data_IF_145763375110
#
_entry.id   IF_145763375110
#
_cell.length_a   1.000
_cell.length_b   1.000
_cell.length_c   1.000
_cell.angle_alpha   90.00
_cell.angle_beta   90.00
_cell.angle_gamma   90.00
#
_symmetry.space_group_name_H-M   'P 1'
#
loop_
_entity.id
_entity.type
_entity.pdbx_description
1 polymer ?
#
# COMPACT_ATOMS: atom_id res chain seq x y z
N UNK A 1 60.38 -8.66 -22.30
CA UNK A 1 61.03 -10.06 -23.32
C UNK A 1 61.43 -10.98 -22.35
N UNK A 2 60.71 -12.13 -22.49
CA UNK A 2 60.77 -13.07 -23.46
C UNK A 2 59.01 -13.64 -23.01
N UNK A 3 58.57 -13.91 -24.61
CA UNK A 3 57.83 -14.10 -25.31
C UNK A 3 57.40 -16.08 -25.15
N UNK A 4 56.97 -16.62 -25.83
CA UNK A 4 55.69 -17.06 -25.87
C UNK A 4 55.88 -19.10 -25.62
N UNK A 5 55.09 -19.79 -25.63
CA UNK A 5 55.26 -21.32 -25.91
C UNK A 5 53.47 -21.67 -26.37
N UNK A 6 52.86 -22.39 -27.48
CA UNK A 6 52.30 -22.92 -28.62
C UNK A 6 51.83 -24.17 -27.83
N UNK A 7 50.13 -24.34 -28.17
CA UNK A 7 49.51 -25.34 -28.88
C UNK A 7 50.08 -26.52 -28.77
N UNK A 8 48.83 -27.46 -28.25
CA UNK A 8 48.34 -28.55 -28.68
C UNK A 8 46.88 -28.94 -28.73
N UNK A 9 46.23 -28.77 -29.78
CA UNK A 9 44.74 -29.34 -30.04
C UNK A 9 44.86 -30.70 -30.35
N UNK A 10 43.92 -31.35 -29.57
CA UNK A 10 43.87 -32.37 -30.33
C UNK A 10 42.05 -33.28 -30.04
N UNK A 11 41.62 -33.20 -31.74
CA UNK A 11 40.31 -33.32 -32.06
C UNK A 11 40.15 -35.18 -32.15
N UNK A 12 39.28 -35.61 -31.23
CA UNK A 12 38.48 -37.09 -31.56
C UNK A 12 37.58 -36.76 -32.32
N UNK A 13 37.27 -37.66 -33.01
CA UNK A 13 36.22 -37.74 -33.89
C UNK A 13 35.41 -38.58 -33.59
N UNK A 14 33.89 -38.56 -34.12
CA UNK A 14 33.05 -39.73 -33.71
C UNK A 14 33.04 -41.18 -34.22
N UNK A 15 31.95 -41.65 -33.73
CA UNK A 15 30.96 -42.30 -35.02
C UNK A 15 29.43 -42.45 -34.35
N UNK A 16 28.62 -41.91 -35.10
CA UNK A 16 27.11 -42.15 -35.41
C UNK A 16 27.21 -43.83 -35.69
N UNK A 17 25.76 -44.31 -34.58
CA UNK A 17 25.52 -45.21 -35.10
C UNK A 17 23.83 -45.30 -35.31
N UNK A 18 23.57 -45.45 -36.74
CA UNK A 18 21.61 -45.47 -36.45
C UNK A 18 21.40 -46.80 -36.44
N UNK A 19 20.36 -46.98 -36.01
CA UNK A 19 19.37 -48.63 -35.79
C UNK A 19 17.78 -47.99 -35.90
N UNK A 20 17.94 -48.09 -37.54
CA UNK A 20 16.39 -48.06 -37.48
C UNK A 20 15.63 -49.47 -37.90
N UNK A 21 14.81 -50.00 -36.91
CA UNK A 21 13.77 -51.00 -37.39
C UNK A 21 12.65 -50.42 -37.28
N UNK A 22 11.74 -50.23 -38.50
CA UNK A 22 10.90 -50.28 -38.66
C UNK A 22 9.60 -51.89 -38.42
N UNK A 23 8.96 -51.62 -38.18
CA UNK A 23 7.38 -52.82 -38.32
C UNK A 23 5.78 -52.52 -37.79
N UNK A 24 5.17 -51.71 -38.18
CA UNK A 24 4.05 -52.29 -38.34
C UNK A 24 2.67 -52.96 -37.62
N UNK A 25 2.04 -52.11 -37.31
CA UNK A 25 0.64 -52.52 -38.05
C UNK A 25 -0.42 -52.12 -36.20
N UNK A 26 -0.87 -52.14 -35.65
CA UNK A 26 -2.92 -51.54 -36.01
C UNK A 26 -3.22 -51.61 -34.32
N UNK A 27 -3.71 -50.79 -34.16
CA UNK A 27 -4.46 -50.25 -32.93
C UNK A 27 -4.92 -49.17 -32.03
N UNK A 28 -5.79 -48.12 -32.69
CA UNK A 28 -6.45 -46.89 -32.30
C UNK A 28 -7.14 -47.92 -30.96
N UNK A 29 -7.29 -47.03 -29.71
CA UNK A 29 -7.83 -45.56 -29.26
C UNK A 29 -7.12 -44.59 -28.56
N UNK A 30 -7.13 -43.72 -28.46
CA UNK A 30 -7.65 -42.75 -27.78
C UNK A 30 -6.56 -42.51 -26.30
N UNK A 31 -4.85 -42.20 -26.23
CA UNK A 31 -4.56 -41.33 -25.06
C UNK A 31 -4.78 -39.79 -25.35
N UNK A 32 -5.22 -39.22 -24.73
CA UNK A 32 -5.75 -37.77 -24.15
C UNK A 32 -4.34 -37.68 -23.52
N UNK A 33 -3.42 -36.96 -24.35
CA UNK A 33 -2.36 -36.51 -23.31
C UNK A 33 -2.57 -35.38 -22.42
N UNK A 34 -3.67 -35.64 -20.98
CA UNK A 34 -4.12 -34.77 -20.14
C UNK A 34 -2.45 -34.40 -19.61
N UNK A 35 -2.19 -32.78 -19.91
CA UNK A 35 -1.26 -32.24 -19.16
C UNK A 35 -1.82 -32.35 -17.62
N UNK A 36 -0.86 -32.87 -16.91
CA UNK A 36 -1.29 -32.42 -15.50
C UNK A 36 -0.96 -31.29 -15.59
N UNK A 37 -1.93 -30.39 -15.44
CA UNK A 37 -2.30 -29.44 -14.29
C UNK A 37 -2.71 -30.12 -13.13
N UNK A 38 -2.13 -29.78 -11.95
CA UNK A 38 -2.01 -30.05 -10.59
C UNK A 38 -3.13 -29.20 -10.04
N UNK A 39 -4.28 -29.85 -9.77
CA UNK A 39 -5.94 -29.10 -9.37
C UNK A 39 -5.08 -29.08 -7.78
N UNK A 40 -4.54 -27.54 -7.63
CA UNK A 40 -4.50 -26.67 -6.35
C UNK A 40 -6.08 -26.50 -6.35
N UNK A 41 -6.28 -26.65 -5.32
CA UNK A 41 -7.90 -26.05 -4.73
C UNK A 41 -7.27 -24.45 -5.43
N UNK A 42 -8.98 -24.56 -5.61
CA UNK A 42 -8.90 -22.90 -6.25
C UNK A 42 -8.75 -21.68 -4.66
N UNK A 43 -7.69 -21.24 -4.60
CA UNK A 43 -7.38 -20.18 -3.65
C UNK A 43 -8.61 -18.53 -3.22
N UNK A 44 -9.13 -18.70 -2.02
CA UNK A 44 -10.15 -17.19 -1.75
C UNK A 44 -9.92 -16.46 -0.96
N UNK A 45 -8.86 -15.05 -1.24
CA UNK A 45 -8.53 -14.29 -0.29
C UNK A 45 -9.58 -13.11 -0.37
N UNK A 46 -10.13 -12.79 1.14
CA UNK A 46 -10.85 -11.69 1.36
C UNK A 46 -9.65 -10.34 1.89
N UNK A 47 -9.77 -9.63 1.26
CA UNK A 47 -9.32 -8.24 1.50
C UNK A 47 -10.32 -7.16 2.15
N UNK A 48 -10.04 -6.61 3.41
CA UNK A 48 -10.89 -6.23 4.00
C UNK A 48 -10.42 -4.89 4.61
N UNK A 49 -10.83 -3.57 3.98
CA UNK A 49 -10.21 -2.51 4.27
C UNK A 49 -11.10 -1.41 5.05
N UNK A 50 -10.54 -0.31 5.82
CA UNK A 50 -11.29 1.09 6.45
C UNK A 50 -11.89 1.90 5.37
N UNK A 51 -11.60 1.61 4.19
CA UNK A 51 -11.84 2.74 3.11
C UNK A 51 -13.14 3.09 3.05
N UNK A 52 -13.73 4.46 2.85
CA UNK A 52 -14.62 4.72 2.55
C UNK A 52 -15.18 4.69 0.89
N UNK A 53 -16.39 4.70 0.21
CA UNK A 53 -17.28 4.46 -0.91
C UNK A 53 -16.63 5.91 -1.18
N UNK A 54 -15.45 5.81 -3.00
CA UNK A 54 -14.79 6.43 -3.52
C UNK A 54 -13.47 7.27 -3.03
N UNK A 55 -12.81 6.75 -1.96
CA UNK A 55 -11.50 6.68 -1.69
C UNK A 55 -10.60 6.59 -2.51
N UNK A 56 -9.62 7.26 -3.00
CA UNK A 56 -8.54 7.42 -4.67
C UNK A 56 -7.65 6.53 -4.00
N UNK A 57 -7.23 6.49 -2.49
CA UNK A 57 -6.13 5.62 -2.24
C UNK A 57 -7.03 4.04 -1.70
N UNK A 58 -7.81 3.98 -1.34
CA UNK A 58 -8.38 2.55 -1.51
C UNK A 58 -8.60 1.91 -2.84
N UNK A 59 -9.15 2.77 -3.97
CA UNK A 59 -9.10 2.45 -5.16
C UNK A 59 -7.79 2.00 -5.92
N UNK A 60 -7.27 2.29 -5.42
CA UNK A 60 -5.23 1.92 -6.08
C UNK A 60 -5.06 0.48 -5.22
N UNK A 61 -5.39 0.64 -3.52
CA UNK A 61 -5.23 -1.15 -2.85
C UNK A 61 -5.97 -1.98 -4.19
N UNK A 62 -7.33 -1.75 -4.20
CA UNK A 62 -8.24 -2.55 -4.56
C UNK A 62 -7.70 -2.86 -6.25
N UNK A 63 -7.05 -2.28 -6.59
CA UNK A 63 -6.76 -2.28 -8.13
C UNK A 63 -4.95 -3.12 -8.09
N UNK A 64 -4.28 -3.02 -7.10
CA UNK A 64 -3.40 -3.99 -6.52
C UNK A 64 -3.65 -4.92 -6.12
N UNK A 65 -4.76 -5.22 -5.25
CA UNK A 65 -5.15 -6.94 -4.94
C UNK A 65 -5.80 -7.02 -5.90
N UNK A 66 -6.50 -6.82 -6.94
CA UNK A 66 -7.41 -7.43 -7.97
C UNK A 66 -6.34 -7.69 -8.92
N UNK A 67 -5.18 -7.00 -9.10
CA UNK A 67 -4.20 -7.13 -9.97
C UNK A 67 -3.45 -8.65 -10.05
N UNK A 68 -2.82 -8.84 -8.27
CA UNK A 68 -2.28 -9.93 -7.83
C UNK A 68 -3.61 -11.22 -8.41
N UNK A 69 -4.61 -11.10 -7.70
CA UNK A 69 -5.71 -11.96 -8.14
C UNK A 69 -5.34 -12.50 -9.63
N UNK A 70 -5.48 -11.53 -10.24
CA UNK A 70 -5.54 -12.19 -11.71
C UNK A 70 -3.87 -13.19 -12.38
N UNK A 71 -3.24 -12.12 -11.82
CA UNK A 71 -1.55 -12.78 -12.28
C UNK A 71 -1.30 -13.89 -11.63
N UNK A 72 -1.88 -14.26 -10.58
CA UNK A 72 -1.60 -15.16 -9.53
C UNK A 72 -2.87 -16.20 -9.74
N UNK A 73 -3.83 -15.93 -10.06
CA UNK A 73 -4.80 -17.15 -10.36
C UNK A 73 -5.52 -17.10 -8.86
N UNK A 74 -5.90 -15.88 -8.36
CA UNK A 74 -6.43 -16.29 -6.46
C UNK A 74 -7.83 -15.50 -7.11
N UNK A 75 -9.19 -16.12 -6.60
CA UNK A 75 -10.15 -15.15 -6.16
C UNK A 75 -10.03 -14.35 -5.10
N UNK A 76 -9.74 -13.00 -5.23
CA UNK A 76 -10.14 -11.87 -4.66
C UNK A 76 -11.45 -11.64 -4.52
N UNK A 77 -11.82 -11.46 -2.92
CA UNK A 77 -12.90 -10.48 -2.40
C UNK A 77 -12.71 -9.56 -1.60
N UNK A 78 -12.70 -8.21 -2.41
CA UNK A 78 -12.66 -6.88 -1.89
C UNK A 78 -13.76 -6.34 -1.30
N UNK A 79 -13.36 -6.35 0.00
CA UNK A 79 -14.75 -5.48 1.08
C UNK A 79 -14.07 -4.49 1.65
N UNK A 80 -14.97 -3.25 2.01
CA UNK A 80 -14.70 -2.40 2.79
C UNK A 80 -15.77 -1.50 3.86
N UNK A 81 -15.24 -1.20 4.76
CA UNK A 81 -15.97 -0.01 5.76
C UNK A 81 -15.40 0.91 6.81
N UNK A 82 -15.60 1.82 6.64
CA UNK A 82 -14.75 2.58 7.32
C UNK A 82 -15.43 2.95 8.71
N UNK A 83 -16.66 1.63 9.46
CA UNK A 83 -17.24 1.84 10.43
C UNK A 83 -16.08 0.88 11.36
N UNK A 84 -15.12 0.60 12.42
CA UNK A 84 -14.45 -0.10 12.64
C UNK A 84 -15.50 -1.76 13.77
N UNK A 85 -16.35 -1.28 14.03
CA UNK A 85 -17.62 -2.28 14.13
C UNK A 85 -18.09 -3.15 12.62
N UNK A 86 -18.43 -2.73 11.79
CA UNK A 86 -18.69 -2.94 10.61
C UNK A 86 -17.35 -3.94 9.98
N UNK A 87 -16.32 -3.13 10.07
CA UNK A 87 -15.04 -3.93 9.32
C UNK A 87 -14.58 -5.23 10.46
N UNK A 88 -15.06 -5.00 11.09
CA UNK A 88 -15.12 -6.17 12.31
C UNK A 88 -15.88 -7.10 12.06
N UNK A 89 -16.94 -6.82 11.32
CA UNK A 89 -17.79 -8.18 10.95
C UNK A 89 -17.99 -8.78 9.59
N UNK A 90 -16.97 -7.82 8.83
CA UNK A 90 -16.60 -7.95 7.28
C UNK A 90 -15.48 -9.13 7.79
N UNK A 91 -14.76 -9.38 8.60
CA UNK A 91 -13.56 -10.11 9.01
C UNK A 91 -14.61 -11.51 9.58
N UNK A 92 -15.19 -11.19 10.72
CA UNK A 92 -15.73 -12.80 10.85
C UNK A 92 -16.72 -13.34 9.91
N UNK A 93 -17.43 -12.19 8.97
CA UNK A 93 -18.20 -12.92 7.88
C UNK A 93 -16.83 -13.75 7.00
N UNK A 94 -15.77 -13.29 6.90
CA UNK A 94 -14.44 -14.02 5.53
C UNK A 94 -14.19 -15.37 6.76
N UNK A 95 -13.95 -15.40 7.92
CA UNK A 95 -14.06 -16.33 8.72
C UNK A 95 -15.01 -17.71 8.85
N UNK A 96 -16.14 -17.23 8.79
CA UNK A 96 -17.29 -18.06 8.49
C UNK A 96 -17.33 -18.52 6.89
N UNK A 97 -17.00 -17.68 6.16
CA UNK A 97 -16.69 -17.90 5.02
C UNK A 97 -16.18 -19.35 4.48
N UNK A 98 -14.91 -19.66 5.38
CA UNK A 98 -13.75 -20.71 5.25
C UNK A 98 -12.83 -20.10 3.94
N UNK A 99 -12.60 -18.62 4.20
CA UNK A 99 -11.43 -18.34 3.22
C UNK A 99 -10.26 -18.97 3.29
N UNK A 100 -9.07 -18.83 2.50
CA UNK A 100 -7.91 -19.19 2.33
C UNK A 100 -6.38 -18.31 3.32
N UNK A 101 -7.37 -17.01 2.77
CA UNK A 101 -6.46 -15.98 3.63
C UNK A 101 -7.26 -14.70 4.40
N UNK A 102 -6.92 -14.12 4.63
CA UNK A 102 -7.22 -12.68 5.00
C UNK A 102 -6.23 -11.25 4.98
N UNK A 103 -6.63 -10.05 4.40
CA UNK A 103 -6.21 -9.28 4.49
C UNK A 103 -6.42 -8.13 5.03
N UNK A 104 -6.00 -7.52 5.88
CA UNK A 104 -6.73 -6.58 6.81
C UNK A 104 -6.25 -5.22 6.73
N UNK A 105 -6.58 -3.71 6.64
CA UNK A 105 -6.19 -2.99 7.29
C UNK A 105 -6.14 -2.48 8.86
N UNK A 106 -6.00 -1.81 9.61
CA UNK A 106 -5.95 -1.94 11.21
C UNK A 106 -5.66 -0.61 11.55
N UNK A 107 -6.72 0.83 11.11
CA UNK A 107 -7.06 2.13 11.51
C UNK A 107 -7.31 2.16 13.23
N UNK A 108 -7.78 1.10 13.91
CA UNK A 108 -8.49 0.70 15.10
C UNK A 108 -7.96 -0.70 15.03
N UNK A 109 -6.77 -0.56 15.65
CA UNK A 109 -6.68 -2.27 16.04
C UNK A 109 -7.24 -2.98 17.26
N UNK A 110 -7.53 -2.41 18.33
CA UNK A 110 -8.42 -1.86 19.34
C UNK A 110 -9.57 -3.31 19.37
N UNK A 111 -10.65 -2.39 17.92
CA UNK A 111 -11.69 -2.65 17.68
C UNK A 111 -11.45 -3.96 16.51
N UNK A 112 -10.68 -4.19 15.92
CA UNK A 112 -10.18 -5.15 15.10
C UNK A 112 -9.66 -7.01 16.06
N UNK A 113 -9.13 -6.68 17.00
CA UNK A 113 -8.60 -7.71 17.58
C UNK A 113 -8.99 -9.08 18.02
N UNK A 114 -10.21 -9.15 18.66
CA UNK A 114 -11.00 -10.33 18.39
C UNK A 114 -11.21 -10.81 17.17
N UNK A 115 -11.19 -10.26 16.30
CA UNK A 115 -12.16 -10.98 14.83
C UNK A 115 -10.86 -11.10 14.05
N UNK A 116 -9.74 -10.62 14.34
CA UNK A 116 -8.05 -10.65 13.84
C UNK A 116 -7.50 -12.44 14.48
N UNK A 117 -7.75 -12.21 15.82
CA UNK A 117 -7.63 -13.22 16.49
C UNK A 117 -8.38 -14.72 16.46
N UNK A 118 -9.43 -14.44 16.45
CA UNK A 118 -10.55 -15.53 15.51
C UNK A 118 -10.21 -16.34 14.23
N UNK A 119 -9.94 -14.96 13.54
CA UNK A 119 -9.22 -15.74 12.29
C UNK A 119 -7.99 -16.41 12.24
N UNK A 120 -6.83 -16.60 13.09
CA UNK A 120 -5.78 -16.98 13.27
C UNK A 120 -6.15 -18.17 14.19
N UNK A 121 -6.98 -17.85 15.00
CA UNK A 121 -7.31 -19.30 15.65
C UNK A 121 -8.11 -20.18 14.88
N UNK A 122 -8.87 -19.61 13.98
CA UNK A 122 -9.29 -21.04 12.76
C UNK A 122 -8.00 -21.25 11.57
N UNK A 123 -7.08 -20.91 11.94
CA UNK A 123 -6.14 -21.36 10.92
C UNK A 123 -5.88 -21.12 9.83
N UNK A 124 -6.59 -19.72 9.91
CA UNK A 124 -6.79 -18.93 8.44
C UNK A 124 -5.24 -17.47 8.87
N UNK A 125 -4.37 -17.24 7.46
CA UNK A 125 -3.28 -16.68 7.63
C UNK A 125 -3.65 -15.45 7.14
N UNK A 126 -3.50 -14.48 8.40
CA UNK A 126 -3.54 -12.98 8.31
C UNK A 126 -2.57 -12.35 7.78
N UNK A 127 -2.53 -11.55 6.76
CA UNK A 127 -1.57 -10.10 6.44
C UNK A 127 -2.49 -9.25 6.70
N UNK A 128 -1.31 -8.10 7.65
CA UNK A 128 -2.35 -6.72 7.91
C UNK A 128 -1.68 -5.83 6.95
N UNK A 129 -2.23 -4.82 6.67
CA UNK A 129 -1.82 -3.99 5.20
C UNK A 129 -1.98 -2.12 6.29
N UNK A 130 -1.30 -1.09 5.35
CA UNK A 130 -1.72 0.28 5.98
C UNK A 130 -1.34 0.57 7.54
N UNK A 131 -2.22 0.71 8.18
CA UNK A 131 -2.51 1.29 9.44
C UNK A 131 -2.09 0.49 10.24
N UNK A 132 -1.20 0.49 11.42
CA UNK A 132 -1.60 -0.30 12.93
C UNK A 132 -0.41 -1.60 13.05
N UNK A 133 0.81 -1.19 11.94
CA UNK A 133 1.62 -2.55 11.76
C UNK A 133 2.73 -2.56 12.98
N UNK A 134 2.58 -2.42 14.25
CA UNK A 134 3.26 -2.50 15.58
C UNK A 134 2.29 -3.48 16.17
N UNK A 135 1.14 -3.50 15.83
CA UNK A 135 0.51 -4.52 16.57
C UNK A 135 0.00 -6.18 15.87
N UNK A 136 0.28 -5.96 14.32
CA UNK A 136 0.48 -6.88 13.09
C UNK A 136 0.94 -8.28 13.97
N UNK A 137 2.18 -8.22 14.60
CA UNK A 137 3.00 -9.22 15.18
C UNK A 137 2.40 -10.37 16.48
N UNK A 138 1.51 -9.23 17.05
CA UNK A 138 0.47 -9.55 18.36
C UNK A 138 -0.43 -9.97 18.48
N UNK A 139 -1.01 -9.90 16.81
CA UNK A 139 -2.28 -10.34 16.72
C UNK A 139 -2.18 -11.43 15.85
N UNK A 140 -1.03 -12.46 15.91
CA UNK A 140 -0.66 -13.28 14.91
C UNK A 140 -0.45 -13.43 13.45
N UNK A 141 -0.73 -12.21 13.28
CA UNK A 141 -0.90 -12.30 11.53
C UNK A 141 0.72 -12.78 11.04
N UNK A 142 0.59 -12.91 9.97
CA UNK A 142 1.84 -14.06 9.03
C UNK A 142 3.08 -12.60 8.05
N UNK A 143 2.34 -10.98 8.23
CA UNK A 143 3.18 -10.28 8.01
C UNK A 143 2.29 -8.87 7.81
N UNK A 144 3.12 -7.78 7.58
CA UNK A 144 2.58 -6.47 7.41
C UNK A 144 3.55 -5.89 6.52
N UNK A 145 2.04 -5.11 5.40
CA UNK A 145 2.75 -4.62 4.31
C UNK A 145 1.67 -3.19 4.06
N UNK A 146 3.28 -1.76 4.24
CA UNK A 146 2.71 -0.80 4.59
C UNK A 146 3.96 0.23 4.59
N UNK A 147 3.37 1.69 5.16
CA UNK A 147 4.93 2.19 5.63
C UNK A 147 5.14 2.24 6.81
N UNK A 148 6.05 2.65 7.74
CA UNK A 148 6.08 2.64 9.14
C UNK A 148 5.40 4.70 9.12
N UNK A 149 4.61 4.72 9.95
CA UNK A 149 3.93 6.02 9.49
C UNK A 149 4.74 7.17 10.64
N UNK A 150 5.49 6.96 11.62
CA UNK A 150 6.13 7.47 12.35
C UNK A 150 6.96 8.02 11.48
N UNK A 151 7.71 7.09 10.60
CA UNK A 151 9.02 7.29 9.84
C UNK A 151 8.49 8.34 8.49
N UNK A 152 7.44 8.15 8.20
CA UNK A 152 7.18 9.05 6.71
C UNK A 152 6.39 10.20 7.58
N UNK A 153 5.87 10.26 8.73
CA UNK A 153 5.28 11.78 9.39
C UNK A 153 6.78 12.13 9.56
N UNK A 154 7.60 11.74 10.06
CA UNK A 154 9.35 12.38 10.58
C UNK A 154 9.43 13.07 9.15
N UNK A 155 9.66 12.08 7.59
CA UNK A 155 10.45 12.27 6.50
C UNK A 155 9.21 13.59 6.12
N UNK A 156 8.05 14.02 6.24
CA UNK A 156 7.32 15.01 5.74
C UNK A 156 7.83 16.12 6.91
N UNK A 157 7.93 16.23 8.12
CA UNK A 157 8.39 17.29 9.00
C UNK A 157 9.87 18.09 8.59
N UNK A 158 10.82 16.84 8.54
CA UNK A 158 12.15 17.23 7.84
C UNK A 158 11.97 18.13 6.33
N UNK A 159 11.32 17.13 5.43
CA UNK A 159 10.85 18.44 4.23
C UNK A 159 10.29 19.82 4.59
N UNK A 160 9.41 20.05 5.09
CA UNK A 160 8.97 21.06 5.53
C UNK A 160 9.95 21.75 6.57
N UNK A 161 10.84 21.58 7.32
CA UNK A 161 11.54 22.24 8.02
C UNK A 161 12.65 22.85 6.62
N UNK A 162 12.79 21.65 5.72
CA UNK A 162 13.94 22.17 4.68
C UNK A 162 13.39 23.40 3.92
N UNK A 163 12.64 23.59 3.78
CA UNK A 163 11.45 24.38 2.98
C UNK A 163 10.85 25.73 3.96
N UNK A 164 11.51 25.62 5.18
CA UNK A 164 11.65 26.81 5.76
C UNK A 164 10.13 26.59 7.19
N UNK A 165 9.49 25.84 6.95
CA UNK A 165 8.28 25.77 7.68
C UNK A 165 9.14 25.91 9.40
N UNK A 166 7.83 26.22 10.27
CA UNK A 166 7.73 26.48 11.29
C UNK A 166 7.15 26.24 12.57
N UNK A 167 5.65 26.26 11.75
CA UNK A 167 4.25 26.10 12.28
C UNK A 167 3.24 25.50 11.84
N UNK A 168 3.54 23.74 11.81
CA UNK A 168 2.68 23.44 11.17
C UNK A 168 1.33 22.81 11.68
N UNK A 169 0.02 22.84 10.63
CA UNK A 169 -1.20 22.37 10.92
C UNK A 169 -1.37 20.85 10.50
N UNK A 170 -1.48 19.94 11.18
CA UNK A 170 -1.73 18.65 10.60
C UNK A 170 -3.08 18.16 10.64
N UNK A 171 -3.69 18.22 9.35
CA UNK A 171 -4.87 17.74 9.54
C UNK A 171 -5.50 16.09 9.38
N UNK A 172 -5.65 16.04 10.40
CA UNK A 172 -6.14 14.42 10.36
C UNK A 172 -8.21 14.00 10.19
N UNK A 173 -8.00 13.32 8.80
CA UNK A 173 -9.18 13.56 8.26
C UNK A 173 -10.45 11.82 8.98
N UNK A 174 -9.42 11.15 9.56
CA UNK A 174 -10.33 9.93 10.02
C UNK A 174 -9.44 10.05 11.39
N UNK A 175 -10.99 10.17 12.64
CA UNK A 175 -11.06 10.23 14.01
C UNK A 175 -10.53 8.94 14.34
N UNK A 176 -9.39 8.71 15.89
CA UNK A 176 -9.20 7.03 16.05
C UNK A 176 -8.57 6.57 15.07
N UNK A 177 -8.05 6.96 13.88
CA UNK A 177 -7.11 6.33 12.94
C UNK A 177 -5.38 6.59 13.46
N UNK A 178 -4.69 5.53 14.26
CA UNK A 178 -3.58 5.81 14.83
C UNK A 178 -2.32 5.74 13.91
N UNK A 179 -2.50 5.80 12.58
CA UNK A 179 -1.52 5.49 11.42
C UNK A 179 -1.27 7.40 11.38
N UNK A 180 -2.53 8.36 11.54
CA UNK A 180 -2.66 9.28 11.08
C UNK A 180 -2.20 10.30 12.07
N UNK A 181 -2.28 9.66 13.46
CA UNK A 181 -1.74 10.30 14.72
C UNK A 181 -0.46 10.27 14.79
N UNK A 182 -0.07 9.13 14.22
CA UNK A 182 1.51 8.31 14.34
C UNK A 182 2.27 9.75 13.27
N UNK A 183 1.36 10.26 12.27
CA UNK A 183 2.32 10.91 10.69
C UNK A 183 1.92 12.18 11.95
N UNK A 184 1.06 12.75 12.09
CA UNK A 184 1.42 13.91 12.82
C UNK A 184 2.52 13.86 13.84
N UNK A 185 2.73 12.75 14.89
CA UNK A 185 3.64 13.19 15.65
C UNK A 185 4.88 12.85 15.55
N UNK A 186 5.23 11.78 14.19
CA UNK A 186 6.15 12.23 13.66
C UNK A 186 6.97 13.70 12.63
N UNK A 187 5.67 13.90 11.98
CA UNK A 187 6.07 15.66 11.47
C UNK A 187 6.53 16.40 12.61
N UNK A 188 6.22 16.64 13.74
CA UNK A 188 6.32 17.40 14.91
C UNK A 188 8.02 16.85 14.98
N UNK A 189 8.39 15.66 15.58
CA UNK A 189 9.78 15.05 15.72
C UNK A 189 10.79 15.40 14.58
N UNK A 190 10.42 15.50 13.04
CA UNK A 190 10.99 15.85 12.05
C UNK A 190 11.33 17.21 11.79
N UNK A 191 10.10 18.02 11.92
CA UNK A 191 10.32 19.85 12.12
C UNK A 191 10.76 20.11 12.98
N UNK A 192 11.27 19.06 14.18
CA UNK A 192 11.84 19.76 15.30
C UNK A 192 11.01 20.93 16.37
N UNK A 193 9.66 21.49 16.04
CA UNK A 193 8.83 21.79 16.25
C UNK A 193 7.72 21.15 16.55
N UNK A 194 6.64 21.52 17.50
CA UNK A 194 5.10 21.07 17.64
C UNK A 194 4.16 21.77 16.42
N UNK A 195 3.89 20.41 15.82
CA UNK A 195 2.77 20.64 14.92
C UNK A 195 1.77 20.17 15.48
N UNK A 196 0.27 21.10 14.97
CA UNK A 196 -0.93 21.35 15.68
C UNK A 196 -2.11 20.67 15.32
N UNK A 197 -2.37 19.14 15.41
CA UNK A 197 -3.64 18.32 14.97
C UNK A 197 -4.84 19.39 14.52
N UNK A 198 -5.63 19.27 13.76
CA UNK A 198 -6.64 19.58 12.95
C UNK A 198 -7.48 18.43 12.66
N UNK A 199 -8.49 18.23 13.61
CA UNK A 199 -9.38 17.25 13.29
C UNK A 199 -10.57 17.37 12.32
N UNK A 200 -10.49 16.40 10.89
CA UNK A 200 -11.68 16.98 9.99
C UNK A 200 -12.21 15.33 9.38
N UNK A 201 -13.38 15.51 8.93
CA UNK A 201 -14.06 14.47 8.67
C UNK A 201 -13.85 14.53 6.66
N UNK A 202 -13.32 13.22 6.39
CA UNK A 202 -12.83 13.34 4.86
C UNK A 202 -14.33 13.15 3.76
N UNK A 203 -15.20 12.20 4.83
CA UNK A 203 -16.80 12.96 4.12
C UNK A 203 -17.63 14.12 4.33
N UNK A 204 -16.90 14.99 4.80
CA UNK A 204 -17.31 16.20 4.54
C UNK A 204 -16.26 17.30 4.21
N UNK A 205 -15.93 17.52 3.05
CA UNK A 205 -14.89 18.12 1.94
C UNK A 205 -15.10 19.76 2.40
N UNK A 206 -16.47 20.20 2.19
CA UNK A 206 -16.29 21.28 2.14
C UNK A 206 -16.72 21.93 3.97
N UNK A 207 -16.85 21.03 4.77
CA UNK A 207 -16.51 21.31 6.44
C UNK A 207 -14.92 21.12 6.73
N UNK A 208 -13.91 20.62 5.81
CA UNK A 208 -13.06 20.40 6.35
C UNK A 208 -12.46 21.89 5.74
N UNK A 209 -12.31 22.54 4.94
CA UNK A 209 -12.37 23.74 4.11
C UNK A 209 -12.42 24.94 4.94
N UNK A 210 -13.66 24.54 5.65
CA UNK A 210 -14.07 25.69 6.33
C UNK A 210 -13.23 25.25 7.39
N UNK A 211 -12.94 24.52 7.85
CA UNK A 211 -12.24 24.29 9.56
C UNK A 211 -10.51 24.50 8.99
N UNK A 212 -10.02 24.62 8.06
CA UNK A 212 -8.50 24.80 7.65
C UNK A 212 -8.98 26.01 7.36
N UNK A 213 -9.79 26.90 6.84
CA UNK A 213 -9.45 28.24 6.74
C UNK A 213 -9.85 29.00 8.03
N UNK A 214 -10.51 28.66 8.57
CA UNK A 214 -10.90 29.06 10.04
C UNK A 214 -9.64 29.47 10.71
N UNK A 215 -8.82 28.02 11.11
CA UNK A 215 -7.56 27.85 11.94
C UNK A 215 -6.44 29.02 10.81
N UNK A 216 -6.26 29.19 9.77
CA UNK A 216 -5.21 30.08 9.26
C UNK A 216 -5.25 31.81 9.33
N UNK A 217 -7.26 31.82 9.65
CA UNK A 217 -7.28 33.18 9.80
C UNK A 217 -7.26 33.49 11.29
N UNK A 218 -7.63 32.59 12.26
CA UNK A 218 -7.08 32.69 13.44
C UNK A 218 -5.59 32.41 13.87
N UNK A 219 -4.95 32.15 13.37
CA UNK A 219 -3.33 32.18 13.67
C UNK A 219 -2.91 32.42 12.20
N UNK A 220 -2.42 33.40 11.96
CA UNK A 220 -1.51 34.10 10.91
C UNK A 220 -0.34 33.63 11.25
N UNK A 221 0.53 32.94 12.25
CA UNK A 221 2.13 32.25 11.97
C UNK A 221 1.86 31.24 11.61
N UNK A 222 0.78 30.39 11.33
CA UNK A 222 0.67 29.07 10.54
C UNK A 222 1.27 28.96 9.22
N UNK A 223 2.55 28.55 8.85
CA UNK A 223 3.23 28.73 7.42
C UNK A 223 3.29 27.81 7.08
N UNK A 224 2.76 26.08 7.70
CA UNK A 224 2.24 24.98 6.52
C UNK A 224 1.39 24.25 6.79
N UNK A 225 0.58 23.86 5.86
CA UNK A 225 -0.81 22.99 5.95
C UNK A 225 0.01 21.32 5.73
N UNK A 226 -0.02 20.28 6.52
CA UNK A 226 0.22 18.83 6.33
C UNK A 226 -1.32 18.56 6.08
N UNK A 227 -2.18 17.70 5.07
CA UNK A 227 -2.65 16.71 4.98
C UNK A 227 -2.54 15.62 4.87
N UNK A 228 -3.19 14.57 5.31
CA UNK A 228 -2.66 12.96 5.47
C UNK A 228 -3.44 12.14 4.27
N UNK A 229 -4.18 13.13 3.03
CA UNK A 229 -4.95 12.36 2.51
C UNK A 229 -5.40 13.44 1.11
N UNK A 230 -5.46 12.95 -0.33
CA UNK A 230 -4.86 13.38 -1.68
C UNK A 230 -6.58 14.55 -1.61
N UNK A 231 -7.93 13.66 -1.41
CA UNK A 231 -8.69 14.98 -1.51
C UNK A 231 -8.85 15.90 -0.66
N UNK A 232 -8.28 15.82 0.60
CA UNK A 232 -8.11 17.12 1.66
C UNK A 232 -6.80 17.89 1.62
N UNK A 233 -5.96 17.50 0.32
CA UNK A 233 -5.37 18.47 0.09
C UNK A 233 -5.66 19.19 -0.62
N UNK A 234 -6.66 18.92 -1.51
CA UNK A 234 -7.18 19.75 -3.13
C UNK A 234 -8.38 21.31 -1.97
N UNK A 235 -8.88 20.75 -0.99
CA UNK A 235 -9.50 21.31 -0.02
C UNK A 235 -8.44 22.18 0.77
N UNK A 236 -7.61 21.83 1.05
CA UNK A 236 -6.06 22.43 1.89
C UNK A 236 -5.83 23.84 0.91
N UNK A 237 -5.50 23.61 -0.05
CA UNK A 237 -5.07 24.94 -0.93
C UNK A 237 -6.37 25.83 -1.18
N UNK A 238 -7.45 25.13 -1.45
CA UNK A 238 -8.55 26.46 -1.53
C UNK A 238 -8.50 26.90 0.10
N UNK A 239 -8.91 26.56 0.70
CA UNK A 239 -8.65 27.25 2.13
C UNK A 239 -7.55 28.15 2.63
N UNK A 240 -6.91 27.48 1.81
CA UNK A 240 -5.13 29.07 2.07
C UNK A 240 -5.65 30.22 1.40
N UNK A 241 -6.01 29.83 0.16
CA UNK A 241 -6.74 31.13 -1.06
C UNK A 241 -8.15 31.63 -0.30
N UNK A 242 -8.66 31.09 0.40
CA UNK A 242 -10.10 31.62 0.75
C UNK A 242 -9.46 32.33 2.47
N UNK A 243 -8.39 31.99 2.73
CA UNK A 243 -8.18 32.51 4.34
C UNK A 243 -6.86 33.80 3.97
N UNK A 244 -6.50 33.83 2.81
CA UNK A 244 -5.58 34.84 2.51
C UNK A 244 -4.34 34.75 3.11
N UNK A 245 -3.65 33.60 3.07
CA UNK A 245 -2.50 33.01 3.82
C UNK A 245 -1.78 32.22 2.61
N UNK A 246 -0.37 32.54 3.30
CA UNK A 246 0.67 32.35 2.85
C UNK A 246 1.42 30.89 2.65
N UNK A 247 0.71 29.90 3.72
CA UNK A 247 0.88 28.86 4.15
C UNK A 247 0.81 27.50 3.23
N UNK A 248 2.44 27.14 2.86
CA UNK A 248 2.91 25.75 1.94
C UNK A 248 1.90 25.15 3.00
N UNK A 249 1.10 24.03 1.61
CA UNK A 249 0.58 22.45 1.57
C UNK A 249 1.53 21.90 1.02
N UNK A 250 1.07 20.59 2.11
CA UNK A 250 2.15 19.66 1.81
C UNK A 250 0.81 18.21 1.95
N UNK A 251 0.81 17.02 1.52
CA UNK A 251 0.27 15.85 1.55
C UNK A 251 1.06 14.75 1.78
N UNK A 252 0.18 13.72 1.81
CA UNK A 252 0.33 12.54 2.17
C UNK A 252 -0.43 11.95 0.77
N UNK A 253 -0.31 11.03 0.00
CA UNK A 253 -0.74 10.24 -0.92
C UNK A 253 -1.15 11.16 -2.50
N UNK A 254 -1.11 10.18 -3.55
CA UNK A 254 -0.97 11.12 -4.82
C UNK A 254 -2.08 10.69 -5.12
N UNK A 255 -3.32 11.81 -5.99
CA UNK A 255 -3.97 11.51 -6.92
C UNK A 255 -4.03 12.82 -8.14
N UNK A 256 -4.75 13.00 -8.98
CA UNK A 256 -4.73 13.07 -10.09
C UNK A 256 -4.76 14.96 -9.57
N UNK A 257 -5.11 15.21 -8.52
CA UNK A 257 -5.17 16.64 -8.51
C UNK A 257 -4.04 17.20 -7.43
N UNK A 258 -3.57 16.33 -6.41
CA UNK A 258 -2.49 16.52 -6.10
C UNK A 258 -1.26 16.51 -7.31
N UNK A 259 -1.08 15.81 -7.96
CA UNK A 259 -0.54 15.82 -9.20
C UNK A 259 -0.20 16.81 -10.05
N UNK A 260 -1.35 17.46 -9.97
CA UNK A 260 -1.95 19.15 -10.60
C UNK A 260 -1.22 20.05 -9.93
N UNK A 261 -1.61 20.06 -8.78
CA UNK A 261 -1.30 21.06 -7.44
C UNK A 261 0.56 21.03 -7.41
N UNK A 262 0.87 20.03 -7.58
CA UNK A 262 2.24 19.69 -7.79
C UNK A 262 3.11 20.60 -8.45
N UNK A 263 2.66 19.90 -9.61
CA UNK A 263 3.12 20.67 -10.72
C UNK A 263 3.09 22.44 -11.66
N UNK A 264 1.50 23.13 -10.36
CA UNK A 264 1.15 23.74 -10.40
C UNK A 264 2.19 25.06 -9.22
N UNK A 265 2.49 24.26 -8.31
CA UNK A 265 3.25 24.89 -7.15
C UNK A 265 2.41 24.98 -6.27
N UNK A 266 0.99 24.92 -6.04
CA UNK A 266 0.18 24.86 -5.45
C UNK A 266 0.34 23.64 -3.99
N UNK A 267 1.09 22.45 -4.40
CA UNK A 267 1.35 21.65 -3.70
C UNK A 267 3.01 21.58 -3.27
N UNK A 268 3.56 21.88 -2.05
CA UNK A 268 4.73 21.60 -1.94
C UNK A 268 5.30 20.26 -2.51
N UNK A 269 4.46 19.36 -1.91
CA UNK A 269 5.37 17.92 -2.15
C UNK A 269 4.48 16.76 -1.91
N UNK A 270 4.41 15.66 -2.16
CA UNK A 270 3.35 15.07 -1.50
C UNK A 270 4.20 13.59 -0.82
N UNK A 271 3.96 12.94 0.00
CA UNK A 271 4.65 11.47 0.68
C UNK A 271 3.80 10.25 0.42
N UNK A 272 4.61 9.59 -0.65
CA UNK A 272 3.39 8.41 -1.56
C UNK A 272 4.53 7.24 -0.55
N UNK A 273 3.14 6.53 -0.44
CA UNK A 273 2.97 5.31 0.47
C UNK A 273 2.99 3.86 -0.16
N UNK A 274 2.98 4.11 -1.91
CA UNK A 274 3.08 3.29 -2.72
C UNK A 274 1.66 2.26 -2.44
N UNK A 275 0.56 2.56 -2.73
CA UNK A 275 -0.92 1.98 -2.17
C UNK A 275 -1.11 0.51 -3.19
N UNK A 276 -0.49 0.63 -4.31
CA UNK A 276 -0.49 -0.40 -4.84
C UNK A 276 0.21 -1.65 -4.47
N UNK A 277 1.13 -1.51 -3.89
CA UNK A 277 1.62 -2.79 -3.50
C UNK A 277 1.30 -3.20 -2.37
N UNK A 278 0.31 -2.17 -1.24
CA UNK A 278 -0.03 -2.58 -0.21
C UNK A 278 -1.43 -3.17 -0.32
N UNK A 279 -2.04 -3.32 -1.72
CA UNK A 279 -2.66 -4.07 -2.13
C UNK A 279 -2.47 -5.69 -2.63
N UNK A 280 -1.05 -5.60 -3.59
CA UNK A 280 -0.66 -6.78 -4.39
C UNK A 280 0.27 -7.51 -3.82
N UNK A 281 1.11 -6.89 -2.72
CA UNK A 281 2.13 -7.88 -1.91
C UNK A 281 1.45 -8.78 -1.26
N UNK A 282 0.26 -8.61 -0.44
CA UNK A 282 -0.34 -9.10 0.33
C UNK A 282 -1.32 -10.43 -0.03
N UNK A 283 -1.43 -10.27 -1.35
CA UNK A 283 -1.84 -11.58 -2.26
C UNK A 283 -0.68 -12.38 -2.33
N UNK A 284 0.22 -12.08 -2.73
CA UNK A 284 1.57 -12.75 -3.22
C UNK A 284 1.95 -13.55 -1.85
N UNK A 285 2.22 -13.16 -0.97
CA UNK A 285 2.49 -13.28 0.70
C UNK A 285 1.71 -14.62 1.15
N UNK A 286 0.30 -14.83 1.31
CA UNK A 286 -0.97 -15.15 1.62
C UNK A 286 -0.61 -16.48 0.91
N UNK A 287 -0.43 -16.65 -1.02
CA UNK A 287 0.01 -17.82 -1.79
C UNK A 287 1.14 -18.25 -1.52
N UNK A 288 2.07 -17.61 -1.02
CA UNK A 288 3.21 -18.23 -0.55
C UNK A 288 3.23 -18.97 0.36
N UNK A 289 2.60 -18.75 0.98
CA UNK A 289 2.16 -19.25 2.48
C UNK A 289 1.32 -20.02 2.74
N UNK A 290 0.16 -20.39 2.04
CA UNK A 290 -0.54 -21.47 1.58
C UNK A 290 0.12 -22.74 0.75
N UNK A 291 0.92 -22.51 -0.50
CA UNK A 291 1.28 -23.32 -1.17
C UNK A 291 2.72 -23.91 -0.32
N UNK A 292 3.38 -23.02 0.31
CA UNK A 292 4.71 -23.69 1.15
C UNK A 292 4.91 -23.24 2.33
N UNK A 293 4.35 -22.58 3.31
CA UNK A 293 4.45 -22.36 4.65
C UNK A 293 5.38 -21.04 4.41
N UNK A 294 5.62 -20.18 3.26
CA UNK A 294 6.79 -19.27 3.20
C UNK A 294 6.28 -17.52 3.94
N UNK A 295 6.95 -17.26 4.67
CA UNK A 295 6.67 -15.90 5.08
C UNK A 295 7.58 -15.19 4.67
N UNK A 296 7.37 -13.70 4.57
CA UNK A 296 8.14 -12.51 3.64
C UNK A 296 8.21 -11.36 4.83
N UNK A 297 9.56 -10.80 5.43
CA UNK A 297 10.23 -9.93 6.22
C UNK A 297 10.60 -10.27 6.86
N UNK A 298 10.93 -11.42 7.41
CA UNK A 298 11.67 -12.43 8.68
C UNK A 298 10.97 -11.93 9.75
N UNK A 299 9.76 -11.41 10.28
CA UNK A 299 9.27 -10.85 11.20
C UNK A 299 9.27 -9.08 11.23
N UNK A 300 9.23 -8.75 10.41
CA UNK A 300 9.66 -7.15 10.31
C UNK A 300 8.55 -6.69 8.81
N UNK A 301 8.16 -5.63 9.10
CA UNK A 301 7.24 -5.07 8.06
C UNK A 301 7.46 -4.79 6.58
N UNK A 302 7.00 -5.30 6.01
CA UNK A 302 7.40 -5.39 4.16
C UNK A 302 6.61 -3.54 4.13
N UNK A 303 8.17 -2.33 3.77
CA UNK A 303 8.00 -1.29 3.91
C UNK A 303 7.50 -1.09 2.62
N UNK A 304 6.67 -0.21 2.06
CA UNK A 304 6.07 0.39 1.12
C UNK A 304 6.20 1.43 0.58
N UNK A 305 6.61 2.49 1.41
CA UNK A 305 7.32 4.09 1.24
C UNK A 305 8.17 3.87 2.58
N UNK A 306 7.98 5.24 3.22
CA UNK A 306 7.85 6.65 2.04
C UNK A 306 8.57 7.07 0.91
N UNK A 307 8.01 7.31 0.10
CA UNK A 307 8.46 8.39 -1.10
C UNK A 307 8.31 9.75 -1.17
N UNK A 308 9.19 10.47 -1.16
CA UNK A 308 8.95 12.05 -1.70
C UNK A 308 8.66 12.34 -2.87
N UNK A 309 7.25 12.42 -3.61
CA UNK A 309 6.91 13.43 -5.01
C UNK A 309 6.89 15.03 -4.54
N UNK A 310 8.00 15.66 -5.83
CA UNK A 310 7.69 17.05 -5.75
C UNK A 310 7.93 17.49 -7.17
N UNK A 311 7.98 18.86 -7.08
CA UNK A 311 8.56 19.22 -8.60
C UNK A 311 9.74 18.80 -9.44
N UNK A 312 10.26 17.98 -8.89
CA UNK A 312 11.83 17.21 -9.71
C UNK A 312 11.53 16.05 -9.93
N UNK A 313 10.26 15.53 -9.52
CA UNK A 313 10.03 14.00 -10.08
C UNK A 313 8.69 13.86 -10.35
N UNK A 314 7.57 15.16 -10.17
CA UNK A 314 6.17 14.37 -10.32
C UNK A 314 5.72 14.01 -11.45
N UNK A 315 6.34 14.17 -12.33
CA UNK A 315 6.50 13.79 -13.94
C UNK A 315 6.20 12.19 -14.30
N UNK A 316 7.32 11.87 -13.29
CA UNK A 316 7.61 10.20 -13.25
C UNK A 316 7.00 9.60 -12.89
N UNK A 317 5.27 9.87 -12.31
CA UNK A 317 4.93 9.32 -11.42
C UNK A 317 3.21 9.81 -12.02
N UNK A 318 3.01 10.69 -12.90
CA UNK A 318 1.79 11.24 -13.28
C UNK A 318 1.06 10.36 -13.76
N UNK A 319 1.45 9.88 -15.10
CA UNK A 319 0.62 9.03 -15.31
C UNK A 319 0.53 7.64 -14.94
N UNK A 320 1.24 7.28 -14.02
CA UNK A 320 1.06 5.97 -13.18
C UNK A 320 -0.14 6.24 -12.28
N UNK A 321 -0.35 7.64 -11.73
CA UNK A 321 -1.05 7.80 -10.77
C UNK A 321 -2.45 8.31 -11.20
N UNK A 322 -2.57 8.48 -12.89
CA UNK A 322 -4.05 8.45 -13.20
C UNK A 322 -4.63 7.15 -13.82
N UNK A 323 -3.45 6.29 -13.82
CA UNK A 323 -3.21 4.85 -14.20
C UNK A 323 -4.32 4.20 -13.22
N UNK A 324 -3.77 4.58 -11.74
CA UNK A 324 -4.57 3.89 -10.58
C UNK A 324 -3.22 2.30 -10.12
N UNK A 325 -1.91 2.85 -10.56
CA UNK A 325 -0.93 2.31 -10.25
C UNK A 325 -0.43 2.49 -9.01
N UNK A 326 -0.53 3.68 -9.19
CA UNK A 326 0.39 4.74 -7.72
C UNK A 326 -0.84 5.52 -7.12
#
# INVERSE_FOLDING_TARGET
MPAPKRLVALAVAAPLLLSACTTDSAGDPGGSSSGGGGGGKDLTFSVITHGSAGDAFWDVVQNGAEQAGEDLGIDVDYQSDGDPQRQAQLIDAAVNSEVDGIVVSMANPDALQDSIEAAVEAGIPVVTINSGGERSAGLGAIGHVGQDEQIAGRGAGQELAGRGAKNVLCVVHEAGNIGLEQRCAGASEGLGAQVTPLQVDVNDLPGAQSAIASQLQGDSSIDAVLTLNSAVAAVAVEAAADAGSDAQVATFDLNEDVISGIQDGDIAFAVDQQQYEQGYLPIVMLKLYAQNLNTVGGGQPVLTGPGIVDADNVDEVADLATAGTR
#
